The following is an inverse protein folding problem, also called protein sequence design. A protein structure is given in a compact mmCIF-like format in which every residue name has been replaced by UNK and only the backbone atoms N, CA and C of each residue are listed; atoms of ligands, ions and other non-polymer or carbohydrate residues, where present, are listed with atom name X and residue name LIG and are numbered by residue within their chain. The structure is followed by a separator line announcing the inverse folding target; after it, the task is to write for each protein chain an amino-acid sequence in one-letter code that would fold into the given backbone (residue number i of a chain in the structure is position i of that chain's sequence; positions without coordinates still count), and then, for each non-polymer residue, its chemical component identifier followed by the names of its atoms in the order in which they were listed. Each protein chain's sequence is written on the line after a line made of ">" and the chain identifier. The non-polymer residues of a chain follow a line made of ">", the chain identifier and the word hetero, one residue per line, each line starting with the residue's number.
data_IF_588362724847
#
_entry.id   IF_588362724847
#
_cell.length_a   1.000
_cell.length_b   1.000
_cell.length_c   1.000
_cell.angle_alpha   90.00
_cell.angle_beta   90.00
_cell.angle_gamma   90.00
#
_symmetry.space_group_name_H-M   'P 1'
#
loop_
_entity.id
_entity.type
_entity.pdbx_description
1 polymer ?
#
# COMPACT_ATOMS: atom_id res chain seq x y z
N UNK A 1 12.72 4.12 42.14
CA UNK A 1 12.10 4.41 40.49
C UNK A 1 13.10 4.54 39.80
N UNK A 2 12.68 3.41 38.72
CA UNK A 2 13.66 3.63 37.70
C UNK A 2 12.68 2.95 36.64
N UNK A 3 11.61 3.32 35.72
CA UNK A 3 10.63 3.06 35.01
C UNK A 3 11.75 2.82 33.67
N UNK A 4 12.14 1.31 33.31
CA UNK A 4 12.59 0.98 31.67
C UNK A 4 11.70 1.26 31.20
N UNK A 5 11.34 2.47 30.08
CA UNK A 5 10.49 2.18 28.61
C UNK A 5 10.60 0.92 28.29
N UNK A 6 9.80 0.06 27.72
CA UNK A 6 10.26 -0.97 26.97
C UNK A 6 10.96 -0.51 25.50
N UNK A 7 12.02 -0.76 25.00
CA UNK A 7 12.17 -0.96 23.37
C UNK A 7 11.69 -1.18 22.71
N UNK A 8 10.98 0.34 22.37
CA UNK A 8 10.21 0.34 20.40
C UNK A 8 10.36 -0.76 19.63
N UNK A 9 9.36 -1.62 18.88
CA UNK A 9 9.85 -2.63 18.26
C UNK A 9 10.59 -1.81 17.01
N UNK A 10 11.76 -2.14 16.30
CA UNK A 10 12.37 -1.45 15.43
C UNK A 10 11.56 -1.66 14.31
N UNK A 11 11.55 -1.87 13.53
CA UNK A 11 10.76 -1.99 11.81
C UNK A 11 11.81 -2.66 11.61
N UNK A 12 11.27 -4.06 11.33
CA UNK A 12 12.25 -5.40 10.48
C UNK A 12 12.22 -4.74 8.97
N UNK A 13 13.53 -4.80 8.49
CA UNK A 13 13.55 -4.74 7.01
C UNK A 13 12.56 -5.26 6.59
N UNK A 14 12.02 -5.20 5.30
CA UNK A 14 11.75 -6.43 4.06
C UNK A 14 12.47 -6.89 3.81
N UNK A 15 12.40 -8.36 4.55
CA UNK A 15 13.37 -9.36 3.52
C UNK A 15 12.77 -9.70 2.15
N UNK A 16 13.11 -9.24 0.87
CA UNK A 16 13.21 -9.84 -0.16
C UNK A 16 13.22 -11.10 -0.54
N UNK A 17 12.22 -12.00 -0.91
CA UNK A 17 12.56 -13.62 -0.78
C UNK A 17 11.38 -14.02 -0.49
N UNK A 18 9.91 -14.27 0.00
CA UNK A 18 8.95 -14.52 0.39
C UNK A 18 8.21 -13.98 -1.01
N UNK A 19 7.73 -15.07 -1.52
CA UNK A 19 6.70 -14.82 -2.90
C UNK A 19 5.12 -15.02 -1.86
N UNK A 20 5.08 -13.77 -1.24
CA UNK A 20 4.23 -13.58 0.24
C UNK A 20 3.03 -12.22 -1.08
N UNK A 21 1.80 -12.44 -0.57
CA UNK A 21 1.17 -11.57 -0.89
C UNK A 21 1.29 -10.12 -0.42
N UNK A 22 1.82 -8.80 -1.35
CA UNK A 22 2.43 -7.52 -1.12
C UNK A 22 0.75 -6.94 -0.46
N UNK A 23 1.03 -6.36 1.07
CA UNK A 23 -0.14 -5.95 1.68
C UNK A 23 0.09 -4.31 1.51
N UNK A 24 -0.69 -3.56 0.25
CA UNK A 24 -0.47 -2.21 0.23
C UNK A 24 -1.53 -1.64 0.23
N UNK A 25 -1.45 -0.41 1.53
CA UNK A 25 -2.94 0.49 2.03
C UNK A 25 -3.28 1.16 0.80
N UNK A 26 -4.50 1.22 0.82
CA UNK A 26 -5.58 2.36 -0.32
C UNK A 26 -4.35 3.65 -0.62
N UNK A 27 -4.22 4.13 0.50
CA UNK A 27 -3.96 5.79 0.34
C UNK A 27 -2.91 5.88 0.36
N UNK A 28 -1.87 4.99 0.33
CA UNK A 28 -0.56 4.95 -0.37
C UNK A 28 -0.72 5.10 -2.19
N UNK A 29 -1.42 3.98 -2.39
CA UNK A 29 -1.77 3.94 -3.99
C UNK A 29 -3.00 4.84 -4.42
N UNK A 30 -3.25 5.67 -3.90
CA UNK A 30 -4.37 6.97 -4.43
C UNK A 30 -3.89 8.06 -3.04
N UNK A 31 -2.85 8.20 -3.60
CA UNK A 31 -2.48 9.90 -2.72
C UNK A 31 -3.36 11.17 -3.04
N UNK A 32 -4.11 11.76 -1.99
CA UNK A 32 -4.99 12.39 -1.79
C UNK A 32 -6.53 12.00 -2.55
N UNK A 33 -7.00 11.09 -2.79
CA UNK A 33 -7.86 10.12 -3.30
C UNK A 33 -8.10 10.16 -5.32
N UNK A 34 -6.61 10.63 -5.67
CA UNK A 34 -6.62 10.71 -6.78
C UNK A 34 -6.29 9.54 -7.12
N UNK A 35 -7.01 9.15 -8.83
CA UNK A 35 -6.53 8.23 -9.54
C UNK A 35 -5.22 7.69 -9.53
N UNK A 36 -4.53 6.45 -9.54
CA UNK A 36 -3.18 5.71 -10.19
C UNK A 36 -3.65 5.64 -11.58
N UNK A 37 -2.38 5.69 -12.44
CA UNK A 37 -2.44 5.00 -13.52
C UNK A 37 -0.82 3.79 -13.23
N UNK A 38 -1.48 2.38 -13.51
CA UNK A 38 -0.42 1.44 -13.97
C UNK A 38 -0.43 1.35 -15.17
N UNK A 39 1.01 1.26 -15.77
CA UNK A 39 0.99 0.12 -17.13
C UNK A 39 1.49 -1.03 -16.52
N UNK A 40 0.61 -2.13 -17.59
CA UNK A 40 0.85 -3.40 -17.29
C UNK A 40 0.76 -4.17 -18.56
N UNK A 41 1.90 -4.61 -18.96
CA UNK A 41 2.07 -5.50 -20.05
C UNK A 41 1.74 -4.30 -21.13
N UNK A 42 2.21 -3.07 -21.42
CA UNK A 42 2.06 -2.47 -21.81
C UNK A 42 0.44 -1.52 -22.43
N UNK A 43 -0.14 -2.01 -21.20
CA UNK A 43 -1.79 -1.33 -20.87
C UNK A 43 -1.71 -0.66 -20.31
N UNK A 44 -2.29 0.85 -20.14
CA UNK A 44 -2.57 1.92 -18.84
C UNK A 44 -3.83 1.16 -18.28
N UNK A 45 -3.63 1.01 -16.96
CA UNK A 45 -5.21 0.35 -15.86
C UNK A 45 -5.21 1.92 -14.87
N UNK A 46 -6.26 2.70 -15.07
CA UNK A 46 -6.56 2.99 -13.68
C UNK A 46 -7.11 2.38 -12.71
N UNK A 47 -5.95 2.41 -11.51
CA UNK A 47 -6.85 2.14 -10.28
C UNK A 47 -7.32 3.53 -9.89
N UNK A 48 -9.00 3.38 -8.70
CA UNK A 48 -9.37 4.75 -8.45
C UNK A 48 -10.33 4.43 -7.11
N UNK A 49 -10.49 4.56 -6.43
CA UNK A 49 -11.34 4.49 -5.06
C UNK A 49 -12.96 4.75 -6.23
N UNK A 50 -14.07 4.25 -5.32
CA UNK A 50 -15.15 4.86 -5.24
C UNK A 50 -15.88 5.19 -4.90
N UNK A 51 -17.06 6.28 -4.87
CA UNK A 51 -18.15 7.28 -3.73
C UNK A 51 -18.57 6.13 -2.67
N UNK A 52 -18.74 5.02 -3.55
CA UNK A 52 -19.13 3.66 -2.14
C UNK A 52 -17.31 3.50 -1.14
N UNK A 53 -16.49 3.75 -1.56
CA UNK A 53 -15.50 3.66 -0.47
C UNK A 53 -14.61 2.04 -1.39
N UNK A 54 -14.84 1.91 -2.41
CA UNK A 54 -14.17 0.47 -2.92
C UNK A 54 -12.91 1.02 -3.88
N UNK A 55 -11.85 -0.02 -4.41
CA UNK A 55 -10.96 0.01 -5.00
C UNK A 55 -11.63 -0.56 -6.38
N UNK A 56 -11.63 0.24 -7.63
CA UNK A 56 -11.63 -0.58 -9.03
C UNK A 56 -10.78 -0.26 -10.16
N UNK A 57 -10.45 -1.26 -10.55
CA UNK A 57 -9.30 -1.15 -11.57
C UNK A 57 -10.00 -1.09 -12.78
N UNK A 58 -9.88 -0.42 -14.02
CA UNK A 58 -10.44 -0.39 -14.94
C UNK A 58 -9.43 0.15 -16.53
N UNK A 59 -9.16 -0.88 -17.39
CA UNK A 59 -8.68 0.00 -18.49
C UNK A 59 -8.55 1.13 -18.98
#
# INVERSE_FOLDING_TARGET
>A
MSEKRPPRPAARPPVPGAAGVQLVSSEVLLPAGRPLHIEHRGEIYTLRRTRSGKLILTK
#
